data_IF_566315983734
#
_entry.id   IF_566315983734
#
_cell.length_a   1.000
_cell.length_b   1.000
_cell.length_c   1.000
_cell.angle_alpha   90.00
_cell.angle_beta   90.00
_cell.angle_gamma   90.00
#
_symmetry.space_group_name_H-M   'P 1'
#
loop_
_entity.id
_entity.type
_entity.pdbx_description
1 polymer ?
#
# COMPACT_ATOMS: atom_id res chain seq x y z
N UNK A 1 -33.19 -1.55 -8.49
CA UNK A 1 -34.18 -1.18 -7.50
C UNK A 1 -33.80 -2.56 -6.07
N UNK A 2 -32.20 -2.76 -5.58
CA UNK A 2 -32.34 -3.54 -4.55
C UNK A 2 -31.10 -2.93 -3.33
N UNK A 3 -30.61 -1.61 -3.77
CA UNK A 3 -29.53 -0.82 -2.61
C UNK A 3 -30.56 -0.60 -1.49
N UNK A 4 -31.70 -0.37 -1.46
CA UNK A 4 -32.66 0.33 -0.28
C UNK A 4 -32.68 -0.48 1.14
N UNK A 5 -32.10 -1.62 0.97
CA UNK A 5 -32.91 -2.79 2.22
C UNK A 5 -31.69 -2.98 3.12
N UNK A 6 -30.38 -2.68 2.64
CA UNK A 6 -29.08 -2.80 3.28
C UNK A 6 -28.63 -2.04 3.95
N UNK A 7 -29.48 -0.70 3.29
CA UNK A 7 -29.27 0.47 4.14
C UNK A 7 -30.46 0.79 5.46
N UNK A 8 -31.24 -0.30 5.35
CA UNK A 8 -31.96 0.01 6.61
C UNK A 8 -31.88 -1.02 7.48
N UNK A 9 -31.16 -2.09 7.16
CA UNK A 9 -30.45 -2.90 8.43
C UNK A 9 -29.14 -1.96 9.13
N UNK A 10 -28.26 -1.10 8.29
CA UNK A 10 -27.27 -0.86 8.43
C UNK A 10 -27.82 -0.28 9.69
N UNK A 11 -28.42 1.05 9.39
CA UNK A 11 -29.23 1.95 10.89
C UNK A 11 -29.61 1.46 12.20
N UNK A 12 -30.71 -0.14 11.67
CA UNK A 12 -31.13 -0.54 12.19
C UNK A 12 -29.78 -1.28 13.31
N UNK A 13 -28.64 -1.60 12.92
CA UNK A 13 -27.31 -1.65 13.43
C UNK A 13 -26.79 -1.17 14.39
N UNK A 14 -26.92 -0.14 14.19
CA UNK A 14 -26.80 1.17 14.93
C UNK A 14 -27.69 1.51 15.86
N UNK A 15 -28.92 1.45 15.94
CA UNK A 15 -29.83 2.19 16.71
C UNK A 15 -29.74 1.30 18.08
N UNK A 16 -29.07 -0.08 17.64
CA UNK A 16 -29.22 -1.47 18.32
C UNK A 16 -27.82 -1.34 19.29
N UNK A 17 -26.61 -0.71 18.53
CA UNK A 17 -25.47 -0.91 19.23
C UNK A 17 -25.55 0.45 19.87
N UNK A 18 -26.15 1.85 20.08
CA UNK A 18 -26.37 3.12 20.69
C UNK A 18 -27.38 2.61 21.99
N UNK A 19 -28.29 2.05 21.94
CA UNK A 19 -28.94 1.19 22.76
C UNK A 19 -28.51 0.69 23.72
N UNK A 20 -27.45 -0.51 23.69
CA UNK A 20 -26.68 -1.00 24.37
C UNK A 20 -25.99 -0.36 25.33
N UNK A 21 -25.36 0.27 24.78
CA UNK A 21 -23.93 1.18 25.07
C UNK A 21 -24.47 2.06 26.23
N UNK A 22 -25.90 2.44 26.55
CA UNK A 22 -26.88 3.04 27.02
C UNK A 22 -26.91 2.71 28.22
N UNK A 23 -27.36 0.96 28.44
CA UNK A 23 -28.08 -0.44 29.03
C UNK A 23 -26.58 -0.82 29.96
N UNK A 24 -25.64 -0.16 29.73
CA UNK A 24 -23.85 -1.42 30.32
C UNK A 24 -24.01 -0.37 31.70
N UNK A 25 -23.45 -1.44 32.67
CA UNK A 25 -23.40 -0.79 34.02
C UNK A 25 -22.29 -0.36 34.18
N UNK A 26 -21.37 -0.31 33.29
CA UNK A 26 -19.75 -0.27 33.42
C UNK A 26 -19.22 0.59 32.69
N UNK A 27 -19.47 1.67 32.47
CA UNK A 27 -19.29 3.35 32.20
C UNK A 27 -19.10 4.28 32.57
N UNK A 28 -18.09 5.42 33.18
CA UNK A 28 -18.28 6.37 34.09
C UNK A 28 -18.89 7.71 33.55
N UNK A 29 -20.03 7.71 32.41
CA UNK A 29 -20.94 8.49 32.04
C UNK A 29 -22.06 8.89 32.85
N UNK A 30 -22.26 8.06 33.85
CA UNK A 30 -23.43 7.33 34.43
C UNK A 30 -23.85 8.87 35.37
N UNK A 31 -23.05 10.09 35.04
CA UNK A 31 -23.32 11.36 36.01
C UNK A 31 -23.60 12.66 35.48
N UNK A 32 -23.63 12.53 34.34
CA UNK A 32 -24.09 13.41 32.98
C UNK A 32 -25.40 13.62 32.66
N UNK A 33 -25.78 12.20 32.48
CA UNK A 33 -27.35 11.54 32.12
C UNK A 33 -28.32 12.57 33.15
N UNK A 34 -28.10 12.86 33.68
CA UNK A 34 -29.78 13.28 34.53
C UNK A 34 -29.96 14.09 34.46
N UNK A 35 -29.57 15.36 33.64
CA UNK A 35 -30.36 16.49 34.17
C UNK A 35 -30.79 17.10 32.34
N UNK A 36 -31.59 15.84 31.33
CA UNK A 36 -31.83 16.28 30.13
C UNK A 36 -32.83 15.85 29.72
N UNK A 37 -33.96 15.14 30.71
CA UNK A 37 -34.80 14.28 30.71
C UNK A 37 -36.13 14.97 31.46
N UNK A 38 -35.96 16.45 32.34
CA UNK A 38 -37.11 16.62 32.77
C UNK A 38 -37.05 18.08 32.62
N UNK A 39 -36.92 18.89 31.75
CA UNK A 39 -37.69 20.05 31.11
C UNK A 39 -38.45 19.78 29.56
N UNK A 40 -39.20 19.18 29.70
CA UNK A 40 -40.62 19.11 28.54
C UNK A 40 -41.65 19.13 29.06
N UNK A 41 -41.80 19.94 29.07
CA UNK A 41 -42.92 20.77 29.86
C UNK A 41 -43.15 22.31 30.24
N UNK A 42 -44.04 23.10 28.97
CA UNK A 42 -44.01 24.83 29.38
C UNK A 42 -43.13 25.27 28.99
N UNK A 43 -42.73 25.75 27.56
CA UNK A 43 -42.44 26.94 26.90
C UNK A 43 -43.43 26.89 25.44
N UNK A 44 -44.66 27.15 25.27
CA UNK A 44 -45.29 27.21 23.75
C UNK A 44 -44.80 29.33 23.67
N UNK A 45 -44.56 29.38 22.03
CA UNK A 45 -44.44 30.68 21.80
C UNK A 45 -43.46 31.04 22.07
N UNK A 46 -42.20 31.05 20.89
CA UNK A 46 -41.66 31.98 20.38
C UNK A 46 -40.66 31.54 19.40
N UNK A 47 -41.41 30.95 17.93
CA UNK A 47 -40.29 30.64 16.82
C UNK A 47 -40.50 31.64 16.11
N UNK A 48 -40.07 32.83 15.96
CA UNK A 48 -40.39 33.38 15.03
C UNK A 48 -38.40 33.82 14.13
N UNK A 49 -38.67 32.57 12.84
CA UNK A 49 -38.18 32.76 11.85
C UNK A 49 -36.68 33.38 12.06
N UNK A 50 -35.67 32.47 12.26
CA UNK A 50 -34.10 32.14 12.00
C UNK A 50 -34.16 30.85 11.03
N UNK A 51 -33.64 30.22 10.06
CA UNK A 51 -33.90 28.93 9.90
C UNK A 51 -32.36 28.37 10.65
N UNK A 52 -32.33 28.48 11.55
CA UNK A 52 -31.37 27.78 12.19
C UNK A 52 -31.36 26.51 11.79
N UNK A 53 -30.82 26.46 10.51
CA UNK A 53 -29.59 25.08 9.83
C UNK A 53 -29.20 24.32 10.90
N UNK A 54 -30.01 23.11 11.49
CA UNK A 54 -29.46 22.57 12.44
C UNK A 54 -28.53 21.75 11.31
N UNK A 55 -27.54 22.13 10.92
CA UNK A 55 -26.31 21.26 9.60
C UNK A 55 -25.90 20.45 10.62
N UNK A 56 -26.59 19.29 10.81
CA UNK A 56 -26.45 17.96 12.09
C UNK A 56 -26.55 17.35 11.13
N UNK A 57 -24.57 16.86 10.69
CA UNK A 57 -24.17 15.52 10.37
C UNK A 57 -24.53 14.76 9.03
N UNK A 58 -23.93 15.85 8.21
CA UNK A 58 -23.57 15.32 6.85
C UNK A 58 -21.96 15.31 6.80
N UNK A 59 -21.20 14.76 7.32
CA UNK A 59 -19.89 14.86 7.12
C UNK A 59 -19.41 15.74 5.77
N UNK A 60 -18.25 16.76 5.49
CA UNK A 60 -17.71 17.14 4.98
C UNK A 60 -17.30 16.11 3.86
N UNK A 61 -16.78 16.37 2.49
CA UNK A 61 -16.29 15.05 1.77
C UNK A 61 -14.99 14.58 2.20
N UNK A 62 -13.98 15.82 2.64
CA UNK A 62 -12.57 15.03 3.38
C UNK A 62 -12.84 14.62 4.99
N UNK A 63 -14.13 14.79 5.51
CA UNK A 63 -14.25 13.80 6.86
C UNK A 63 -14.38 12.63 6.51
N UNK A 64 -15.27 12.01 5.54
CA UNK A 64 -15.59 10.63 5.33
C UNK A 64 -14.00 10.34 4.44
N UNK A 65 -13.37 10.80 3.64
CA UNK A 65 -12.37 10.46 3.11
C UNK A 65 -11.11 9.93 4.00
N UNK A 66 -10.47 10.97 5.09
CA UNK A 66 -10.11 10.58 6.00
C UNK A 66 -10.42 9.38 7.20
N UNK A 67 -11.96 9.34 7.28
CA UNK A 67 -12.34 7.96 8.15
C UNK A 67 -12.12 6.85 6.76
N UNK A 68 -12.32 6.83 5.89
CA UNK A 68 -11.98 5.43 5.65
C UNK A 68 -10.66 5.29 5.13
N UNK A 69 -9.70 6.29 4.98
CA UNK A 69 -8.55 5.79 5.04
C UNK A 69 -7.94 5.65 6.50
N UNK A 70 -7.97 6.03 7.61
CA UNK A 70 -7.78 5.99 8.72
C UNK A 70 -7.84 4.51 8.89
N UNK A 71 -9.39 4.13 8.55
CA UNK A 71 -10.03 2.53 8.57
C UNK A 71 -9.06 1.41 7.91
N UNK A 72 -8.74 1.78 6.59
CA UNK A 72 -7.78 1.19 5.94
C UNK A 72 -6.50 0.85 6.46
N UNK A 73 -5.86 2.36 7.43
CA UNK A 73 -4.68 1.75 7.49
C UNK A 73 -4.84 1.05 9.00
N UNK A 74 -5.30 1.19 9.73
CA UNK A 74 -5.41 0.56 10.90
C UNK A 74 -6.19 -1.28 11.22
N UNK A 75 -6.63 -1.18 9.74
CA UNK A 75 -7.00 -3.03 9.05
C UNK A 75 -4.83 -3.45 8.95
N UNK A 76 -4.27 -2.56 8.25
CA UNK A 76 -3.14 -2.76 7.38
C UNK A 76 -2.30 -3.06 8.94
N UNK A 77 -2.11 -2.17 10.04
CA UNK A 77 -1.69 -2.24 11.36
C UNK A 77 -1.84 -3.91 11.92
N UNK A 78 -3.24 -3.72 11.82
CA UNK A 78 -3.72 -5.13 12.87
C UNK A 78 -3.25 -6.52 12.07
N UNK A 79 -2.58 -6.28 10.93
CA UNK A 79 -2.36 -7.85 9.68
C UNK A 79 -4.00 -8.09 9.51
N UNK A 80 -4.81 -7.14 9.22
CA UNK A 80 -5.81 -7.71 8.09
C UNK A 80 -5.33 -7.33 6.77
N UNK A 81 -4.40 -7.66 6.26
CA UNK A 81 -3.85 -7.02 4.82
C UNK A 81 -5.13 -7.20 3.95
N UNK A 82 -5.71 -8.10 3.67
CA UNK A 82 -6.65 -8.40 2.27
C UNK A 82 -7.47 -7.41 2.79
N UNK A 83 -8.59 -6.81 4.09
CA UNK A 83 -9.72 -6.15 4.31
C UNK A 83 -8.99 -4.81 4.10
N UNK A 84 -7.82 -4.73 4.27
CA UNK A 84 -7.17 -3.11 4.31
C UNK A 84 -7.19 -2.77 2.78
N UNK A 85 -6.99 -3.53 2.08
CA UNK A 85 -6.86 -3.60 0.09
C UNK A 85 -8.28 -3.13 -0.37
N UNK A 86 -9.54 -3.78 0.04
CA UNK A 86 -10.74 -3.72 -0.17
C UNK A 86 -11.13 -2.49 0.00
N UNK A 87 -10.69 -2.03 1.23
CA UNK A 87 -11.15 -0.35 1.89
C UNK A 87 -10.50 0.74 1.29
N UNK A 88 -8.80 0.51 0.52
CA UNK A 88 -8.76 1.62 -0.21
C UNK A 88 -9.01 1.01 -1.43
N UNK A 89 -9.35 0.34 -1.61
CA UNK A 89 -10.35 0.53 -3.32
C UNK A 89 -10.89 1.03 -3.07
N UNK A 90 -11.73 0.94 -2.19
CA UNK A 90 -13.50 1.98 -2.38
C UNK A 90 -12.95 3.67 -1.76
N UNK A 91 -11.76 3.17 -0.74
CA UNK A 91 -11.59 4.71 -0.78
C UNK A 91 -10.64 5.38 -1.84
N UNK A 92 -10.16 5.00 -3.10
CA UNK A 92 -9.70 5.29 -4.11
C UNK A 92 -10.57 5.73 -5.38
N UNK A 93 -12.02 4.47 -5.09
CA UNK A 93 -12.92 4.87 -6.11
C UNK A 93 -13.72 6.33 -5.69
N UNK A 94 -13.88 6.63 -4.68
CA UNK A 94 -15.23 7.03 -3.98
C UNK A 94 -14.49 8.87 -3.90
N UNK A 95 -13.15 8.70 -3.18
CA UNK A 95 -12.19 9.85 -3.46
C UNK A 95 -11.24 9.86 -4.22
N UNK A 96 -11.10 10.08 -5.48
CA UNK A 96 -9.90 9.74 -6.70
C UNK A 96 -9.10 10.95 -6.23
N UNK A 97 -9.53 12.48 -5.85
CA UNK A 97 -9.03 13.22 -6.05
C UNK A 97 -8.23 13.72 -5.11
N UNK A 98 -8.48 13.15 -3.74
CA UNK A 98 -8.34 13.28 -2.25
C UNK A 98 -6.86 13.19 -2.35
N UNK A 99 -5.95 14.18 -1.43
CA UNK A 99 -4.60 14.30 -1.49
C UNK A 99 -3.46 13.14 -0.97
N UNK A 100 -4.88 12.32 -0.29
CA UNK A 100 -4.45 10.87 0.47
C UNK A 100 -4.73 9.66 -0.73
N UNK A 101 -5.10 10.13 -2.08
CA UNK A 101 -5.39 8.46 -3.15
C UNK A 101 -4.10 8.02 -3.47
N UNK A 102 -3.02 9.01 -3.65
CA UNK A 102 -1.93 8.03 -4.18
C UNK A 102 -1.03 7.64 -3.05
N UNK A 103 -1.28 7.98 -1.75
CA UNK A 103 -0.67 6.98 0.08
C UNK A 103 -1.58 5.84 -0.50
N UNK A 104 -3.32 6.15 -0.76
CA UNK A 104 -3.98 4.53 -0.35
C UNK A 104 -3.50 3.80 -1.92
N UNK A 105 -3.41 4.17 -3.08
CA UNK A 105 -3.09 3.29 -3.98
C UNK A 105 -1.52 2.48 -3.88
N UNK A 106 -0.44 3.41 -3.11
CA UNK A 106 0.54 2.73 -2.61
C UNK A 106 0.81 1.78 -1.50
N UNK A 107 -0.45 1.77 -0.66
CA UNK A 107 -0.89 0.62 -0.05
C UNK A 107 -1.11 -0.23 -0.51
N UNK A 108 -2.09 0.12 -1.35
CA UNK A 108 -2.54 -1.44 -2.00
C UNK A 108 -1.25 -1.90 -3.05
N UNK A 109 -0.43 -1.77 -2.90
CA UNK A 109 0.71 -2.18 -3.64
C UNK A 109 1.44 -2.92 -2.83
N UNK A 110 1.82 -1.98 -1.72
CA UNK A 110 2.61 -2.65 -0.48
C UNK A 110 1.83 -3.80 -0.22
N UNK A 111 0.45 -3.86 0.37
CA UNK A 111 -0.67 -4.66 0.69
C UNK A 111 -0.06 -6.20 -0.08
N UNK A 112 -0.59 -6.06 -1.03
CA UNK A 112 -0.34 -6.95 -2.37
C UNK A 112 1.53 -7.60 -2.11
N UNK A 113 1.96 -6.75 -2.11
CA UNK A 113 3.20 -7.04 -1.82
C UNK A 113 3.72 -8.11 -0.83
N UNK A 114 2.98 -8.04 0.26
CA UNK A 114 3.19 -8.19 1.99
C UNK A 114 2.56 -9.47 1.71
N UNK A 115 1.14 -9.55 1.05
CA UNK A 115 0.80 -11.05 0.79
C UNK A 115 1.11 -12.10 -0.03
N UNK A 116 2.82 -11.66 -0.81
CA UNK A 116 3.46 -12.10 -2.02
C UNK A 116 2.62 -12.62 -3.03
N UNK A 117 1.22 -12.01 -3.01
CA UNK A 117 0.59 -11.09 -4.32
C UNK A 117 1.65 -10.38 -5.55
N UNK A 118 2.44 -10.78 -5.82
CA UNK A 118 3.76 -9.73 -6.38
C UNK A 118 3.46 -9.33 -8.13
N UNK A 119 2.16 -10.36 -8.73
CA UNK A 119 1.85 -9.44 -10.19
C UNK A 119 0.51 -8.50 -9.85
N UNK A 120 -0.47 -8.85 -8.73
CA UNK A 120 -1.02 -7.74 -8.20
C UNK A 120 0.05 -6.31 -7.79
N UNK A 121 0.70 -6.87 -6.81
CA UNK A 121 1.77 -5.76 -6.35
C UNK A 121 2.48 -4.94 -7.34
N UNK A 122 2.61 -5.16 -8.39
CA UNK A 122 3.22 -4.62 -9.77
C UNK A 122 2.09 -3.98 -10.24
N UNK A 123 0.46 -4.15 -10.88
CA UNK A 123 -0.29 -3.57 -11.39
C UNK A 123 -0.83 -2.75 -10.56
N UNK A 124 -0.66 -2.53 -8.93
CA UNK A 124 -0.99 -1.76 -7.71
C UNK A 124 -0.17 -0.17 -8.11
N UNK A 125 1.36 -0.80 -8.09
CA UNK A 125 2.41 0.10 -7.80
C UNK A 125 2.12 0.69 -9.45
N UNK A 126 2.51 0.33 -10.64
CA UNK A 126 2.09 0.49 -11.76
C UNK A 126 0.97 1.95 -11.78
N UNK A 127 0.05 1.33 -11.17
CA UNK A 127 -1.24 2.63 -11.23
C UNK A 127 -0.98 3.46 -10.66
N UNK A 128 -0.23 3.54 -9.35
CA UNK A 128 0.61 4.90 -8.75
C UNK A 128 1.38 5.61 -9.49
N UNK A 129 2.25 5.01 -10.48
CA UNK A 129 3.07 5.73 -11.40
C UNK A 129 2.29 6.48 -12.41
N UNK A 130 1.09 5.58 -12.90
CA UNK A 130 0.33 6.24 -14.21
C UNK A 130 -0.43 7.12 -13.29
N UNK A 131 -0.91 7.08 -12.62
CA UNK A 131 -2.11 8.12 -12.03
C UNK A 131 -2.10 8.93 -11.40
N UNK A 132 -0.86 9.05 -10.55
CA UNK A 132 -0.01 10.33 -9.52
C UNK A 132 1.58 10.11 -10.13
N UNK A 133 2.11 10.39 -10.95
CA UNK A 133 3.62 10.94 -11.68
C UNK A 133 4.37 11.28 -11.04
N UNK A 134 3.62 12.30 -10.15
CA UNK A 134 4.15 13.44 -9.05
C UNK A 134 4.33 13.33 -7.91
N UNK A 135 3.88 11.89 -7.42
CA UNK A 135 3.61 11.86 -6.24
C UNK A 135 5.35 11.22 -5.42
N UNK A 136 5.34 11.78 -4.64
CA UNK A 136 6.51 11.18 -3.93
C UNK A 136 6.80 10.09 -3.51
N UNK A 137 5.69 8.87 -3.83
CA UNK A 137 5.92 7.52 -3.68
C UNK A 137 6.35 7.24 -5.08
N UNK A 138 6.18 7.61 -6.27
CA UNK A 138 6.39 6.97 -7.44
C UNK A 138 8.06 6.58 -7.86
N UNK A 139 8.74 6.68 -6.66
CA UNK A 139 9.93 5.78 -6.63
C UNK A 139 10.01 4.89 -6.05
N UNK A 140 9.53 5.15 -4.86
CA UNK A 140 9.15 3.70 -4.09
C UNK A 140 8.11 2.85 -4.63
N UNK A 141 7.22 2.55 -5.30
CA UNK A 141 6.29 2.70 -6.31
C UNK A 141 7.04 1.36 -7.36
N UNK A 142 7.95 2.32 -8.10
CA UNK A 142 8.88 1.70 -8.93
C UNK A 142 10.10 0.95 -8.37
N UNK A 143 10.15 0.63 -7.33
CA UNK A 143 11.42 -0.14 -6.53
C UNK A 143 10.42 -1.10 -6.10
N UNK A 144 9.11 -0.84 -5.78
CA UNK A 144 8.41 -2.23 -5.39
C UNK A 144 8.20 -3.20 -6.74
N UNK A 145 7.83 -2.75 -7.83
CA UNK A 145 7.87 -3.28 -8.64
C UNK A 145 9.06 -3.99 -9.45
N UNK A 146 10.31 -3.80 -9.35
CA UNK A 146 11.58 -3.89 -9.48
C UNK A 146 11.64 -5.20 -8.04
N UNK A 147 11.56 -5.25 -7.14
CA UNK A 147 11.40 -6.62 -5.70
C UNK A 147 10.46 -7.22 -6.32
N UNK A 148 8.93 -6.68 -6.81
CA UNK A 148 8.39 -8.14 -6.83
C UNK A 148 8.71 -9.16 -8.10
N UNK A 149 9.53 -7.90 -9.16
CA UNK A 149 9.74 -9.21 -10.49
C UNK A 149 10.96 -9.99 -9.92
N UNK A 150 11.38 -9.83 -8.73
CA UNK A 150 12.84 -9.87 -8.82
C UNK A 150 12.39 -11.38 -7.71
N UNK A 151 11.06 -11.12 -7.16
CA UNK A 151 10.52 -12.70 -5.70
C UNK A 151 9.90 -13.40 -6.67
N UNK A 152 9.26 -13.20 -8.12
CA UNK A 152 8.39 -14.17 -9.36
C UNK A 152 9.41 -14.69 -10.16
N UNK A 153 11.33 -14.29 -9.47
CA UNK A 153 12.58 -14.84 -10.39
C UNK A 153 12.54 -14.40 -12.38
N UNK A 154 11.80 -13.12 -12.14
CA UNK A 154 11.75 -12.48 -13.38
C UNK A 154 13.28 -11.57 -13.27
N UNK A 155 14.28 -11.97 -13.38
CA UNK A 155 15.91 -11.36 -12.82
C UNK A 155 16.00 -10.23 -13.95
N UNK A 156 15.74 -10.44 -15.45
CA UNK A 156 16.06 -9.70 -16.34
C UNK A 156 14.63 -8.39 -16.41
N UNK A 157 13.74 -9.13 -16.38
CA UNK A 157 13.02 -7.79 -16.20
C UNK A 157 13.25 -7.16 -14.54
N UNK A 158 13.49 -7.41 -13.69
CA UNK A 158 13.32 -6.64 -12.70
C UNK A 158 14.71 -5.75 -12.54
N UNK A 159 16.10 -6.36 -13.34
CA UNK A 159 17.02 -5.40 -13.71
C UNK A 159 16.66 -4.22 -14.51
N UNK A 160 15.98 -4.18 -15.92
CA UNK A 160 15.26 -3.48 -16.36
C UNK A 160 14.93 -2.45 -15.57
N UNK A 161 13.81 -2.65 -14.40
CA UNK A 161 12.88 -2.32 -13.39
C UNK A 161 14.06 -1.10 -12.77
N UNK A 162 14.91 -1.80 -11.89
CA UNK A 162 15.70 -1.30 -11.50
C UNK A 162 16.62 -0.25 -11.78
N UNK A 163 17.14 -0.75 -12.75
CA UNK A 163 18.23 0.42 -13.96
C UNK A 163 17.10 1.76 -13.62
N UNK A 164 16.17 1.69 -14.37
CA UNK A 164 14.81 2.51 -14.72
C UNK A 164 14.71 3.41 -13.42
N UNK A 165 15.10 2.65 -12.18
CA UNK A 165 14.62 2.96 -10.55
C UNK A 165 15.88 4.33 -10.70
N UNK A 166 17.05 3.77 -10.59
CA UNK A 166 18.40 4.25 -10.30
C UNK A 166 18.90 5.79 -11.21
N UNK A 167 17.97 5.44 -12.96
CA UNK A 167 18.15 6.66 -13.58
C UNK A 167 17.42 7.85 -12.83
N UNK A 168 16.15 7.47 -12.67
CA UNK A 168 15.15 8.46 -12.18
C UNK A 168 15.02 9.03 -10.94
N UNK A 169 15.86 8.93 -9.71
CA UNK A 169 15.39 8.58 -8.45
C UNK A 169 16.71 9.66 -8.25
N UNK A 170 15.58 10.27 -7.18
CA UNK A 170 16.56 11.48 -6.45
C UNK A 170 17.83 11.38 -5.19
N UNK A 171 18.74 11.78 -5.17
CA UNK A 171 20.09 11.53 -4.07
C UNK A 171 19.29 11.42 -2.78
N UNK A 172 19.42 10.31 -2.09
CA UNK A 172 19.57 9.25 -0.96
C UNK A 172 18.12 8.71 -0.86
N UNK A 173 17.73 7.76 -2.05
CA UNK A 173 16.40 7.03 -2.48
C UNK A 173 17.53 5.80 -2.15
N UNK A 174 16.96 4.58 -2.29
CA UNK A 174 17.63 2.89 -1.89
C UNK A 174 18.14 2.63 -3.16
N UNK A 175 19.13 3.97 -4.12
CA UNK A 175 19.92 3.29 -5.67
C UNK A 175 20.96 2.12 -4.75
N UNK A 176 21.42 2.77 -3.82
CA UNK A 176 22.65 1.56 -3.61
C UNK A 176 22.36 -0.11 -3.31
N UNK A 177 20.53 0.32 -3.12
CA UNK A 177 20.08 -1.15 -2.39
C UNK A 177 19.74 -2.13 -3.80
N UNK A 178 19.00 -1.30 -4.76
CA UNK A 178 19.06 -1.48 -6.16
C UNK A 178 20.03 -1.63 -6.82
N UNK A 179 20.87 -1.21 -7.27
CA UNK A 179 22.50 -1.24 -7.36
C UNK A 179 22.74 -2.85 -6.59
N UNK A 180 22.79 -3.11 -5.80
CA UNK A 180 23.06 -4.77 -4.98
C UNK A 180 21.75 -5.37 -5.37
N UNK A 181 20.89 -5.14 -5.57
CA UNK A 181 19.80 -6.19 -6.39
C UNK A 181 20.09 -6.42 -7.88
N UNK A 182 20.59 -5.46 -8.56
CA UNK A 182 20.50 -5.63 -10.01
C UNK A 182 21.84 -6.68 -9.99
N UNK A 183 23.33 -6.68 -9.17
CA UNK A 183 24.51 -7.48 -8.83
C UNK A 183 23.73 -8.75 -8.57
N UNK A 184 22.93 -8.78 -7.96
CA UNK A 184 22.42 -10.10 -7.33
C UNK A 184 21.56 -11.01 -8.45
N UNK A 185 20.60 -10.09 -9.06
CA UNK A 185 19.74 -10.80 -10.35
C UNK A 185 20.21 -11.29 -10.96
N UNK A 186 22.06 -10.51 -11.59
CA UNK A 186 22.59 -11.56 -12.50
C UNK A 186 23.87 -12.45 -12.29
N UNK A 187 23.75 -12.70 -10.68
CA UNK A 187 24.42 -14.09 -10.08
C UNK A 187 23.74 -15.20 -10.34
N UNK A 188 22.33 -14.88 -9.85
CA UNK A 188 20.96 -15.78 -10.06
C UNK A 188 20.97 -16.11 -11.76
N UNK A 189 20.72 -15.32 -12.66
CA UNK A 189 20.89 -15.72 -14.28
C UNK A 189 21.92 -16.56 -14.65
N UNK A 190 23.47 -16.59 -14.08
CA UNK A 190 24.79 -16.63 -13.85
C UNK A 190 24.55 -18.37 -13.64
N UNK A 191 24.01 -18.31 -12.69
CA UNK A 191 23.59 -19.87 -11.76
C UNK A 191 22.73 -20.53 -13.16
N UNK A 192 21.95 -20.09 -13.23
CA UNK A 192 20.69 -20.21 -14.00
C UNK A 192 21.36 -20.85 -15.19
N UNK A 193 22.25 -20.17 -15.80
CA UNK A 193 22.61 -20.52 -17.37
C UNK A 193 23.45 -21.61 -17.20
N UNK A 194 24.46 -21.83 -16.03
CA UNK A 194 25.11 -22.60 -15.68
C UNK A 194 24.57 -23.83 -15.71
N UNK A 195 23.86 -24.27 -14.56
CA UNK A 195 22.97 -25.08 -14.64
C UNK A 195 22.20 -25.59 -16.17
N UNK A 196 22.18 -24.59 -17.45
CA UNK A 196 21.48 -25.06 -18.35
C UNK A 196 22.44 -25.29 -19.19
N UNK A 197 23.58 -25.19 -18.88
CA UNK A 197 25.25 -25.37 -19.86
C UNK A 197 25.60 -24.22 -20.42
N UNK A 198 24.61 -23.41 -20.30
CA UNK A 198 25.31 -22.29 -21.48
C UNK A 198 26.47 -21.25 -20.89
N UNK A 199 27.05 -21.75 -20.45
CA UNK A 199 28.81 -21.38 -20.37
C UNK A 199 29.05 -19.86 -20.49
N UNK A 200 28.49 -19.28 -21.41
CA UNK A 200 28.79 -18.22 -22.30
C UNK A 200 28.35 -17.16 -21.55
N UNK A 201 26.31 -17.73 -21.84
CA UNK A 201 25.72 -16.68 -20.76
C UNK A 201 26.18 -16.33 -19.60
N UNK A 202 26.23 -17.84 -19.22
CA UNK A 202 26.57 -17.50 -17.92
C UNK A 202 27.56 -16.63 -17.32
N UNK A 203 28.93 -16.73 -18.02
CA UNK A 203 30.29 -15.93 -17.49
C UNK A 203 29.95 -14.52 -18.56
N UNK A 204 29.13 -14.48 -18.77
CA UNK A 204 28.64 -13.05 -19.34
C UNK A 204 27.32 -12.34 -18.12
N UNK A 205 26.78 -12.71 -17.58
CA UNK A 205 26.10 -12.58 -16.42
C UNK A 205 26.83 -12.25 -15.03
N UNK A 206 27.70 -12.91 -14.77
CA UNK A 206 29.02 -12.95 -13.49
C UNK A 206 29.77 -11.60 -14.17
N UNK A 207 30.30 -11.38 -15.29
CA UNK A 207 31.03 -10.33 -15.86
C UNK A 207 30.30 -8.93 -15.63
N UNK A 208 28.44 -9.28 -15.69
CA UNK A 208 27.52 -7.55 -15.34
C UNK A 208 27.43 -7.53 -13.86
N UNK A 209 27.65 -8.72 -13.20
CA UNK A 209 27.61 -8.50 -11.95
C UNK A 209 28.78 -8.14 -10.55
N UNK A 210 29.89 -8.02 -11.54
CA UNK A 210 31.11 -7.60 -11.44
C UNK A 210 31.30 -6.26 -11.80
N UNK A 211 31.09 -6.22 -12.73
CA UNK A 211 31.10 -4.39 -13.58
C UNK A 211 30.08 -3.48 -12.90
N UNK A 212 28.84 -3.95 -12.79
CA UNK A 212 27.86 -3.19 -12.19
C UNK A 212 27.76 -2.72 -10.37
N UNK A 213 28.50 -3.46 -9.82
CA UNK A 213 29.16 -3.56 -8.13
C UNK A 213 30.13 -3.82 -8.02
N UNK A 214 31.70 -3.17 -8.48
CA UNK A 214 32.96 -3.85 -8.75
C UNK A 214 33.66 -4.25 -7.06
N UNK A 215 33.05 -3.32 -6.23
CA UNK A 215 33.67 -3.51 -4.51
C UNK A 215 32.52 -4.25 -3.78
N UNK A 216 31.56 -4.54 -4.20
CA UNK A 216 30.68 -5.62 -3.69
C UNK A 216 31.13 -7.33 -3.07
N UNK A 217 30.99 -7.75 -1.64
CA UNK A 217 30.95 -9.15 -2.16
C UNK A 217 30.50 -10.10 -3.21
N UNK A 218 29.34 -9.46 -3.93
CA UNK A 218 28.23 -10.48 -4.96
C UNK A 218 29.44 -10.17 -6.22
N UNK A 219 30.50 -8.84 -6.20
CA UNK A 219 31.35 -9.10 -7.61
C UNK A 219 32.37 -9.78 -7.08
N UNK A 220 33.20 -10.29 -6.08
CA UNK A 220 33.48 -11.07 -5.25
C UNK A 220 32.83 -12.81 -5.61
N UNK A 221 31.94 -12.76 -5.56
CA UNK A 221 31.32 -14.12 -5.48
C UNK A 221 31.43 -14.30 -7.32
N UNK A 222 31.24 -13.23 -7.77
CA UNK A 222 30.93 -13.44 -9.39
C UNK A 222 32.44 -14.15 -9.90
N UNK A 223 33.54 -13.45 -9.56
CA UNK A 223 34.64 -13.35 -9.37
C UNK A 223 35.30 -15.11 -9.34
N UNK A 224 34.58 -15.46 -8.60
CA UNK A 224 34.44 -17.18 -7.76
C UNK A 224 34.25 -17.78 -8.81
N UNK A 225 33.11 -17.67 -8.98
CA UNK A 225 32.76 -18.49 -10.41
C UNK A 225 33.34 -18.24 -11.49
N UNK A 226 33.22 -17.48 -11.89
CA UNK A 226 34.02 -17.12 -13.00
C UNK A 226 35.20 -18.23 -13.40
N UNK A 227 36.53 -17.87 -12.08
CA UNK A 227 37.77 -18.62 -12.36
C UNK A 227 37.07 -20.09 -11.78
N UNK A 228 36.11 -20.64 -11.60
CA UNK A 228 35.99 -22.16 -11.03
C UNK A 228 35.84 -22.75 -12.54
N UNK A 229 34.76 -21.74 -13.56
CA UNK A 229 34.57 -22.19 -14.51
C UNK A 229 35.79 -22.37 -15.60
N UNK A 230 37.01 -21.88 -15.72
CA UNK A 230 37.92 -22.03 -16.12
C UNK A 230 39.18 -23.00 -15.65
N UNK A 231 38.89 -23.06 -14.62
CA UNK A 231 39.50 -24.34 -14.52
C UNK A 231 39.16 -25.82 -14.55
N UNK A 232 38.35 -25.97 -14.26
CA UNK A 232 37.67 -26.90 -15.32
C UNK A 232 37.69 -27.64 -16.14
N UNK A 233 38.40 -26.97 -17.32
CA UNK A 233 38.24 -27.02 -19.22
C UNK A 233 39.79 -28.02 -19.54
#
# INVERSE_FOLDING_TARGET
MTDNISNINLVKSFINYQSRLATSPESSVGKKAGAYVTLASTFALAIIAAPFSIAGCAPEPDDDAQFYYSEGRVLAENGHIRESIAVFEHFISEYPDSPLANDAQYRIGMSYYLLNEYEAAISASQALIDKYPDSPLADDAQYMIGMSYYLLNEYETAISIFQTFIDRSRPGSAVDEARYKISYCYLLLGDSYLDSNEYEKAAEAYQKAIDNDPDSHLAQTAKDRLAAMDGGR
#
